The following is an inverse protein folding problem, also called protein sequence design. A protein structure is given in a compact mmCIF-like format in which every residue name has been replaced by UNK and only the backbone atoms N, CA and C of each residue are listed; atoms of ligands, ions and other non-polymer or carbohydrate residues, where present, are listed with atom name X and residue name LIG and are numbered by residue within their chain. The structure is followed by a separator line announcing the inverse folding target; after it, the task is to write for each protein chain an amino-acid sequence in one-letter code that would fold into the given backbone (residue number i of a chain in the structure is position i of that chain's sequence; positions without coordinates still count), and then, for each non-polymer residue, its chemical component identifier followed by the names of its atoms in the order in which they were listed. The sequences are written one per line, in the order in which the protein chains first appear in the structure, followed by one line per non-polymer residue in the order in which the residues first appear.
data_IF_625843193259
#
_entry.id   IF_625843193259
#
_cell.length_a   1.000
_cell.length_b   1.000
_cell.length_c   1.000
_cell.angle_alpha   90.00
_cell.angle_beta   90.00
_cell.angle_gamma   90.00
#
_symmetry.space_group_name_H-M   'P 1'
#
loop_
_entity.id
_entity.type
_entity.pdbx_description
1 polymer ?
#
# COMPACT_ATOMS: atom_id res chain seq x y z
N UNK A 1 20.17 19.74 25.80
CA UNK A 1 21.77 20.07 25.41
C UNK A 1 21.11 21.21 23.81
N UNK A 2 22.26 21.69 23.54
CA UNK A 2 22.25 22.32 22.84
C UNK A 2 23.22 22.40 22.21
N UNK A 3 24.03 21.59 20.62
CA UNK A 3 24.74 21.50 19.76
C UNK A 3 25.21 22.51 19.08
N UNK A 4 26.25 23.43 18.78
CA UNK A 4 26.25 24.31 17.61
C UNK A 4 27.54 23.48 16.39
N UNK A 5 26.80 23.15 15.45
CA UNK A 5 27.26 22.49 14.56
C UNK A 5 27.25 23.96 12.82
N UNK A 6 28.19 24.16 12.71
CA UNK A 6 28.41 25.22 11.02
C UNK A 6 27.72 24.24 9.94
N UNK A 7 26.86 24.60 9.12
CA UNK A 7 26.31 23.92 7.94
C UNK A 7 26.67 25.32 6.89
N UNK A 8 27.33 24.64 5.78
CA UNK A 8 27.56 25.83 4.32
C UNK A 8 26.07 25.54 3.88
N UNK A 9 25.18 26.79 3.76
CA UNK A 9 24.16 26.82 3.08
C UNK A 9 24.23 27.24 1.66
N UNK A 10 23.58 26.97 0.39
CA UNK A 10 23.34 28.50 -0.76
C UNK A 10 23.28 29.39 0.06
N UNK A 11 23.84 30.53 -0.70
CA UNK A 11 23.09 31.66 -0.51
C UNK A 11 21.72 32.02 -1.08
N UNK A 12 21.13 31.06 -1.95
CA UNK A 12 19.81 31.02 -2.25
C UNK A 12 18.79 30.67 -1.81
N UNK A 13 19.09 29.51 -0.88
CA UNK A 13 18.38 29.06 -0.04
C UNK A 13 18.03 29.46 1.19
N UNK A 14 18.71 30.30 1.91
CA UNK A 14 19.21 31.27 2.76
C UNK A 14 18.09 32.35 2.44
N UNK A 15 18.28 33.01 1.64
CA UNK A 15 17.15 34.08 1.27
C UNK A 15 15.75 33.28 0.92
N UNK A 16 15.61 32.53 0.62
CA UNK A 16 14.34 31.98 0.63
C UNK A 16 13.83 31.50 1.64
N UNK A 17 14.67 31.03 2.92
CA UNK A 17 14.09 30.80 3.83
C UNK A 17 13.67 31.92 4.74
N UNK A 18 14.27 32.79 4.61
CA UNK A 18 14.54 34.44 5.88
C UNK A 18 13.03 34.92 4.89
N UNK A 19 12.65 35.17 3.54
CA UNK A 19 11.66 35.89 2.80
C UNK A 19 10.67 34.73 3.30
N UNK A 20 10.31 33.55 3.22
CA UNK A 20 9.36 32.80 3.82
C UNK A 20 8.87 32.80 5.08
N UNK A 21 10.02 33.19 5.76
CA UNK A 21 9.62 33.56 7.44
C UNK A 21 8.81 35.04 7.35
N UNK A 22 9.47 35.45 7.07
CA UNK A 22 9.15 37.47 6.56
C UNK A 22 7.74 37.41 6.26
N UNK A 23 7.24 36.61 4.89
CA UNK A 23 5.74 36.91 4.66
C UNK A 23 4.83 35.90 5.35
N UNK A 24 5.38 35.00 6.45
CA UNK A 24 4.81 33.85 6.90
C UNK A 24 4.29 34.58 8.43
N UNK A 25 4.88 35.82 8.69
CA UNK A 25 4.85 36.61 9.78
C UNK A 25 5.06 35.41 11.41
N UNK A 26 5.83 34.74 10.89
CA UNK A 26 6.25 33.76 11.66
C UNK A 26 7.45 34.49 13.08
N UNK A 27 7.25 34.14 13.97
CA UNK A 27 7.79 34.51 15.18
C UNK A 27 9.19 33.43 15.56
N UNK A 28 9.25 32.23 14.73
CA UNK A 28 9.90 31.45 14.60
C UNK A 28 11.44 32.21 13.98
N UNK A 29 12.69 31.70 14.98
CA UNK A 29 13.73 32.34 14.45
C UNK A 29 14.30 31.42 13.33
N UNK A 30 15.38 31.64 12.58
CA UNK A 30 16.02 30.90 11.34
C UNK A 30 16.62 29.72 11.62
N UNK A 31 17.19 29.44 12.88
CA UNK A 31 17.73 28.30 13.66
C UNK A 31 16.58 27.16 13.67
N UNK A 32 15.72 27.59 14.82
CA UNK A 32 14.23 26.85 14.66
C UNK A 32 13.45 26.57 13.26
N UNK A 33 13.15 27.33 12.83
CA UNK A 33 12.82 27.04 10.91
C UNK A 33 13.60 25.99 10.78
N UNK A 34 15.18 26.28 10.46
CA UNK A 34 15.84 25.26 9.85
C UNK A 34 15.60 23.74 10.78
N UNK A 35 15.97 23.60 12.07
CA UNK A 35 15.96 22.91 13.01
C UNK A 35 14.38 21.85 12.87
N UNK A 36 13.72 22.40 12.64
CA UNK A 36 12.31 21.97 12.26
C UNK A 36 12.26 21.63 10.84
N UNK A 37 12.71 22.06 9.95
CA UNK A 37 12.87 21.75 7.91
C UNK A 37 13.97 20.55 8.21
N UNK A 38 15.05 20.25 9.54
CA UNK A 38 15.97 19.28 9.24
C UNK A 38 15.26 17.94 10.02
N UNK A 39 14.36 18.14 11.34
CA UNK A 39 13.41 17.15 11.77
C UNK A 39 12.57 16.63 10.78
N UNK A 40 11.53 17.42 9.94
CA UNK A 40 10.90 16.73 9.20
C UNK A 40 11.55 15.88 7.71
N UNK A 41 12.27 16.71 7.42
CA UNK A 41 13.35 15.98 6.38
C UNK A 41 14.34 14.28 7.04
N UNK A 42 14.40 14.62 8.04
CA UNK A 42 14.95 13.44 8.91
C UNK A 42 13.84 11.82 8.78
N UNK A 43 12.38 13.13 9.15
CA UNK A 43 11.57 12.12 9.61
C UNK A 43 11.15 11.24 8.05
N UNK A 44 10.97 12.07 6.77
CA UNK A 44 10.98 11.87 5.29
C UNK A 44 11.74 10.90 5.43
N UNK A 45 12.92 10.95 5.29
CA UNK A 45 14.21 10.01 4.91
C UNK A 45 14.19 8.50 6.23
N UNK A 46 13.92 8.63 7.07
CA UNK A 46 13.51 7.41 8.13
C UNK A 46 12.46 6.68 7.83
N UNK A 47 11.18 6.84 6.99
CA UNK A 47 10.14 6.90 6.21
C UNK A 47 10.63 5.91 5.08
N UNK A 48 11.76 6.65 4.48
CA UNK A 48 12.14 5.86 3.49
C UNK A 48 13.00 4.15 3.68
N UNK A 49 14.14 4.73 4.88
CA UNK A 49 15.38 3.87 4.98
C UNK A 49 14.64 3.06 5.78
N UNK A 50 13.29 2.77 6.18
CA UNK A 50 13.07 1.24 6.70
C UNK A 50 12.60 -0.04 5.85
N UNK A 51 13.68 -0.01 4.91
CA UNK A 51 13.97 -1.09 3.78
C UNK A 51 13.24 -1.14 2.80
N UNK A 52 12.28 -0.14 2.70
CA UNK A 52 10.70 0.01 1.58
C UNK A 52 10.85 1.67 0.83
N UNK A 53 12.16 1.99 0.48
CA UNK A 53 11.88 3.32 -0.51
C UNK A 53 10.46 3.62 -0.64
N UNK A 54 10.04 4.35 -0.54
CA UNK A 54 8.54 4.75 -0.36
C UNK A 54 7.74 3.83 -1.53
N UNK A 55 7.14 2.63 -0.91
CA UNK A 55 6.34 1.60 -1.53
C UNK A 55 5.52 2.35 -3.07
N UNK A 56 5.06 2.60 -3.87
CA UNK A 56 4.79 3.54 -4.27
C UNK A 56 3.07 3.30 -3.44
N UNK A 57 2.86 4.30 -3.30
CA UNK A 57 1.86 4.53 -1.78
C UNK A 57 0.53 4.68 -3.26
N UNK A 58 -0.51 4.35 -3.00
CA UNK A 58 -1.47 3.50 -4.78
C UNK A 58 -2.48 2.72 -3.59
N UNK A 59 -3.68 2.74 -4.43
CA UNK A 59 -4.69 1.69 -4.42
C UNK A 59 -4.64 0.52 -5.22
N UNK A 60 -4.57 -0.84 -5.02
CA UNK A 60 -4.58 -1.54 -5.65
C UNK A 60 -6.03 -2.21 -6.13
N UNK A 61 -6.16 -1.50 -7.42
CA UNK A 61 -7.76 -2.18 -7.83
C UNK A 61 -7.13 -4.16 -8.72
N UNK A 62 -7.75 -5.01 -8.10
CA UNK A 62 -7.12 -6.20 -8.81
C UNK A 62 -5.66 -6.24 -9.26
N UNK A 63 -6.25 -6.35 -10.35
CA UNK A 63 -4.80 -6.14 -11.86
C UNK A 63 -4.00 -4.34 -11.88
N UNK A 64 -5.04 -3.46 -11.81
CA UNK A 64 -4.59 -2.26 -12.13
C UNK A 64 -4.10 -1.58 -10.74
N UNK A 65 -3.06 -1.05 -10.52
CA UNK A 65 -2.60 0.01 -9.74
C UNK A 65 -2.32 1.16 -9.99
N UNK A 66 -3.25 1.88 -8.90
CA UNK A 66 -3.69 3.24 -8.80
C UNK A 66 -2.70 3.87 -7.84
N UNK A 67 -1.45 4.60 -8.15
CA UNK A 67 -0.67 5.55 -7.49
C UNK A 67 -1.69 6.58 -6.90
N UNK A 68 -0.92 7.21 -5.92
CA UNK A 68 -1.39 8.31 -5.15
C UNK A 68 -1.79 9.18 -5.82
N UNK A 69 -2.62 10.24 -5.60
CA UNK A 69 -3.02 11.28 -6.35
C UNK A 69 -3.51 11.40 -7.20
N UNK A 70 -4.16 9.78 -8.03
CA UNK A 70 -5.22 9.71 -9.21
C UNK A 70 -6.24 10.09 -9.01
N UNK A 71 -6.64 10.20 -9.87
CA UNK A 71 -7.88 10.73 -9.51
C UNK A 71 -9.22 9.82 -10.35
N UNK A 72 -10.20 9.38 -9.80
CA UNK A 72 -11.23 8.75 -10.44
C UNK A 72 -12.65 9.48 -10.59
N UNK A 73 -13.46 9.50 -11.93
CA UNK A 73 -14.10 10.03 -12.57
C UNK A 73 -15.26 9.29 -13.04
N UNK A 74 -16.79 9.61 -12.62
CA UNK A 74 -17.88 8.83 -12.90
C UNK A 74 -18.86 10.13 -13.52
N UNK A 75 -19.13 9.59 -14.46
CA UNK A 75 -20.30 10.12 -15.26
C UNK A 75 -21.37 9.75 -14.97
N UNK A 76 -22.15 10.53 -14.41
CA UNK A 76 -23.40 10.95 -13.32
C UNK A 76 -24.46 10.44 -14.59
N UNK A 77 -25.65 10.13 -14.11
CA UNK A 77 -26.64 9.97 -15.24
C UNK A 77 -27.48 11.59 -15.86
N UNK A 78 -27.41 12.48 -14.73
CA UNK A 78 -27.28 14.17 -14.76
C UNK A 78 -26.20 14.83 -15.49
N UNK A 79 -24.94 14.42 -16.19
CA UNK A 79 -23.80 14.89 -16.98
C UNK A 79 -22.91 15.27 -15.95
N UNK A 80 -23.51 15.16 -14.73
CA UNK A 80 -22.14 16.04 -13.68
C UNK A 80 -21.46 14.86 -13.72
N UNK A 81 -20.01 14.60 -13.27
CA UNK A 81 -18.48 13.77 -12.79
C UNK A 81 -18.83 13.93 -11.29
N UNK A 82 -19.10 12.59 -10.39
CA UNK A 82 -18.13 12.52 -9.46
C UNK A 82 -16.89 12.21 -9.65
N UNK A 83 -15.98 12.38 -8.81
CA UNK A 83 -14.81 12.37 -8.11
C UNK A 83 -14.10 11.73 -7.21
N UNK A 84 -13.53 10.50 -7.38
CA UNK A 84 -12.56 10.15 -6.00
C UNK A 84 -11.20 9.99 -6.19
N UNK A 85 -10.41 10.17 -4.96
CA UNK A 85 -8.88 10.18 -5.09
C UNK A 85 -8.62 9.16 -4.34
N UNK A 86 -7.45 8.60 -4.98
CA UNK A 86 -6.41 7.95 -4.04
C UNK A 86 -5.65 8.46 -3.35
N UNK A 87 -5.52 8.42 -2.14
CA UNK A 87 -4.64 8.88 -0.72
C UNK A 87 -4.02 7.46 0.12
N UNK A 88 -2.75 7.46 -0.07
CA UNK A 88 -1.96 6.36 0.44
C UNK A 88 -2.62 5.15 -0.06
N UNK A 89 -3.03 4.09 0.21
CA UNK A 89 -3.70 3.11 0.25
C UNK A 89 -5.33 2.76 -0.32
N UNK A 90 -5.78 3.91 0.01
CA UNK A 90 -7.42 3.90 -0.43
C UNK A 90 -7.96 5.37 -1.16
N UNK A 91 -9.07 4.74 -1.51
CA UNK A 91 -9.70 5.72 -2.08
C UNK A 91 -11.23 5.90 -1.40
N UNK A 92 -10.77 7.63 -1.74
CA UNK A 92 -11.28 9.01 -0.98
C UNK A 92 -12.50 9.05 -2.09
N UNK A 93 -13.87 9.11 -1.71
CA UNK A 93 -15.40 9.40 -1.83
C UNK A 93 -15.64 10.48 -0.93
N UNK A 94 -15.47 11.51 -1.11
CA UNK A 94 -16.25 12.49 0.07
C UNK A 94 -15.57 12.81 1.15
N UNK A 95 -14.43 12.24 1.04
CA UNK A 95 -14.15 12.11 2.30
C UNK A 95 -14.41 10.97 2.91
N UNK A 96 -14.98 9.65 2.72
CA UNK A 96 -14.86 8.47 3.18
C UNK A 96 -14.33 7.65 2.33
N UNK A 97 -13.59 6.57 3.19
CA UNK A 97 -12.79 4.95 2.34
C UNK A 97 -14.20 4.14 1.81
N UNK A 98 -13.55 4.41 0.36
CA UNK A 98 -14.72 3.20 -0.49
C UNK A 98 -13.95 2.36 -1.37
N UNK A 99 -14.77 1.46 -2.23
CA UNK A 99 -14.16 0.67 -3.01
C UNK A 99 -14.72 1.47 -4.18
N UNK A 100 -14.47 0.61 -5.44
CA UNK A 100 -14.25 1.70 -6.85
C UNK A 100 -16.08 0.80 -6.93
N UNK A 101 -16.72 -0.13 -7.16
CA UNK A 101 -17.55 -0.66 -6.95
C UNK A 101 -18.90 0.19 -6.43
N UNK A 102 -18.21 0.90 -5.40
CA UNK A 102 -19.15 1.04 -4.21
C UNK A 102 -19.37 2.74 -4.80
N UNK A 103 -17.73 3.58 -5.01
CA UNK A 103 -18.18 4.70 -5.58
C UNK A 103 -18.80 4.47 -6.94
N UNK A 104 -18.74 3.81 -7.69
CA UNK A 104 -19.54 3.92 -9.07
C UNK A 104 -21.02 3.74 -8.99
N UNK A 105 -21.32 2.79 -7.68
CA UNK A 105 -22.88 2.64 -7.08
C UNK A 105 -23.07 3.98 -6.69
N UNK A 106 -23.00 4.60 -5.97
CA UNK A 106 -22.94 6.14 -5.10
C UNK A 106 -22.88 7.33 -6.21
N UNK A 107 -21.91 7.18 -7.35
CA UNK A 107 -22.41 8.36 -7.88
C UNK A 107 -23.52 7.95 -9.37
N UNK A 108 -23.67 7.27 -9.75
CA UNK A 108 -24.33 6.91 -10.60
C UNK A 108 -25.69 6.37 -10.13
N UNK A 109 -25.96 6.04 -9.15
CA UNK A 109 -27.48 5.74 -7.68
C UNK A 109 -27.43 4.25 -8.09
N UNK A 110 -26.85 3.03 -8.91
CA UNK A 110 -27.39 2.06 -9.43
C UNK A 110 -26.11 1.17 -9.98
N UNK A 111 -26.13 0.00 -9.43
CA UNK A 111 -25.14 -1.17 -9.71
C UNK A 111 -24.72 -1.11 -11.01
N UNK A 112 -23.46 -0.50 -11.31
CA UNK A 112 -22.73 -0.81 -12.56
C UNK A 112 -21.70 -1.15 -12.38
N UNK A 113 -21.08 -1.72 -13.65
CA UNK A 113 -19.81 -2.03 -13.92
C UNK A 113 -18.70 -1.11 -13.94
N UNK A 114 -17.91 -1.01 -12.40
CA UNK A 114 -16.41 -0.12 -12.28
C UNK A 114 -15.56 0.04 -13.43
N UNK A 115 -15.71 -0.79 -13.81
CA UNK A 115 -14.35 -0.86 -14.85
C UNK A 115 -14.73 -0.29 -15.89
N UNK A 116 -16.18 -0.03 -16.40
CA UNK A 116 -16.19 0.66 -17.82
C UNK A 116 -16.61 2.21 -17.46
N UNK A 117 -17.48 2.46 -16.27
CA UNK A 117 -17.78 3.51 -15.91
C UNK A 117 -16.55 4.81 -15.70
N UNK A 118 -15.36 3.75 -14.86
CA UNK A 118 -15.08 4.74 -14.23
C UNK A 118 -13.44 5.31 -15.22
N UNK A 119 -13.33 6.35 -15.31
CA UNK A 119 -12.06 7.19 -15.59
C UNK A 119 -10.94 7.54 -15.33
N UNK A 120 -9.99 6.66 -15.15
CA UNK A 120 -8.95 6.88 -14.15
C UNK A 120 -7.86 8.23 -14.81
N UNK A 121 -7.38 9.49 -14.52
CA UNK A 121 -6.39 10.27 -14.78
C UNK A 121 -5.21 10.35 -13.56
N UNK A 122 -4.07 9.33 -14.39
CA UNK A 122 -3.08 9.47 -13.40
C UNK A 122 -2.24 11.08 -12.93
N UNK A 123 -1.48 10.99 -12.06
CA UNK A 123 -0.81 12.04 -11.47
C UNK A 123 0.00 12.97 -12.43
N UNK A 124 0.32 14.26 -12.81
CA UNK A 124 0.80 14.36 -13.99
C UNK A 124 0.12 14.36 -15.72
N UNK A 125 -0.54 13.65 -15.94
CA UNK A 125 -1.18 12.91 -16.63
C UNK A 125 -2.51 14.24 -17.20
N UNK A 126 -2.41 15.07 -18.32
CA UNK A 126 -3.74 15.82 -18.29
C UNK A 126 -4.80 14.82 -19.29
N UNK A 127 -4.43 13.93 -19.68
CA UNK A 127 -5.86 13.02 -20.38
C UNK A 127 -6.11 12.07 -19.13
N UNK A 128 -7.46 11.88 -18.84
CA UNK A 128 -8.01 10.94 -18.62
C UNK A 128 -7.91 9.43 -19.35
N UNK A 129 -7.96 8.22 -18.83
CA UNK A 129 -8.18 6.80 -19.74
C UNK A 129 -9.04 6.16 -19.08
N UNK A 130 -10.04 5.38 -19.62
CA UNK A 130 -11.34 4.43 -19.08
C UNK A 130 -10.19 3.30 -18.63
N UNK A 131 -10.70 2.77 -16.85
CA UNK A 131 -10.23 2.03 -16.43
C UNK A 131 -10.32 0.59 -17.68
N UNK A 132 -11.34 0.22 -18.15
CA UNK A 132 -11.36 -0.77 -19.22
C UNK A 132 -10.14 -0.96 -20.06
N UNK A 133 -9.84 -0.06 -20.57
CA UNK A 133 -8.65 0.48 -21.57
C UNK A 133 -7.51 0.13 -20.91
N UNK A 134 -7.12 0.42 -19.85
CA UNK A 134 -5.56 0.33 -18.87
C UNK A 134 -5.87 -1.08 -18.47
N UNK A 135 -7.05 -1.78 -18.21
CA UNK A 135 -7.10 -3.43 -17.56
C UNK A 135 -6.77 -4.18 -19.00
N UNK A 136 -7.23 -3.86 -20.05
CA UNK A 136 -6.77 -4.45 -20.92
C UNK A 136 -5.51 -4.34 -21.71
N UNK A 137 -4.70 -3.20 -21.41
CA UNK A 137 -3.48 -2.93 -21.56
C UNK A 137 -2.65 -3.71 -21.04
N UNK A 138 -2.67 -3.72 -19.78
CA UNK A 138 -2.06 -4.68 -19.01
C UNK A 138 -1.72 -6.25 -18.65
N UNK A 139 -3.55 -6.60 -19.12
CA UNK A 139 -3.86 -7.93 -19.77
C UNK A 139 -3.01 -8.88 -20.95
N UNK A 140 -2.95 -7.45 -22.10
CA UNK A 140 -1.94 -7.79 -23.32
C UNK A 140 -0.42 -7.59 -23.24
N UNK A 141 0.24 -6.68 -22.16
CA UNK A 141 1.60 -6.90 -21.87
C UNK A 141 2.07 -7.68 -21.29
N UNK A 142 0.89 -8.75 -20.21
CA UNK A 142 0.69 -10.04 -19.23
C UNK A 142 0.91 -11.24 -20.33
N UNK A 143 0.54 -11.11 -21.27
CA UNK A 143 0.44 -12.29 -22.89
C UNK A 143 1.77 -11.75 -23.79
N UNK A 144 2.13 -10.46 -23.85
CA UNK A 144 3.30 -10.30 -24.52
C UNK A 144 4.85 -10.82 -24.04
N UNK A 145 4.83 -10.45 -23.00
CA UNK A 145 5.69 -11.18 -21.57
C UNK A 145 6.19 -12.13 -22.41
N UNK A 146 8.28 -12.64 -22.72
CA UNK A 146 8.35 -13.41 -23.11
C UNK A 146 8.57 -14.38 -21.87
N UNK A 147 8.35 -15.47 -21.79
CA UNK A 147 9.02 -16.13 -20.85
C UNK A 147 9.79 -16.02 -20.72
N UNK A 148 10.83 -15.45 -19.46
CA UNK A 148 12.02 -15.01 -18.81
C UNK A 148 13.22 -16.35 -19.18
N UNK A 149 14.37 -16.19 -19.74
CA UNK A 149 14.73 -17.70 -19.65
C UNK A 149 14.67 -17.97 -18.32
N UNK A 150 14.53 -19.08 -17.69
CA UNK A 150 14.67 -19.90 -16.75
C UNK A 150 16.36 -19.64 -16.09
N UNK A 151 16.07 -18.58 -15.38
CA UNK A 151 17.53 -18.28 -14.43
C UNK A 151 17.90 -19.69 -14.45
N UNK A 152 19.10 -20.19 -14.47
CA UNK A 152 19.21 -21.65 -13.81
C UNK A 152 18.99 -21.70 -12.71
N UNK A 153 18.39 -22.64 -12.40
CA UNK A 153 17.94 -23.23 -10.74
C UNK A 153 19.52 -23.18 -9.82
N UNK A 154 19.49 -22.09 -9.47
CA UNK A 154 21.01 -21.80 -8.57
C UNK A 154 20.95 -23.28 -7.62
N UNK A 155 21.85 -24.18 -8.34
CA UNK A 155 22.14 -25.66 -7.83
C UNK A 155 21.95 -25.62 -6.52
N UNK A 156 21.27 -25.95 -5.43
CA UNK A 156 20.81 -26.45 -4.30
C UNK A 156 22.43 -27.56 -3.94
N UNK A 157 23.18 -27.76 -3.66
CA UNK A 157 24.15 -28.49 -3.38
C UNK A 157 22.81 -29.52 -2.62
N UNK A 158 23.16 -31.19 -2.72
CA UNK A 158 22.16 -32.07 -2.06
C UNK A 158 22.96 -31.73 -0.60
N UNK A 159 21.77 -31.63 0.32
CA UNK A 159 21.84 -31.59 1.72
C UNK A 159 23.19 -32.07 2.03
N UNK A 160 24.37 -32.16 3.47
CA UNK A 160 25.26 -33.49 3.74
C UNK A 160 24.37 -33.90 4.72
N UNK A 161 24.59 -35.13 4.37
CA UNK A 161 23.70 -35.85 5.44
C UNK A 161 23.76 -35.62 7.06
N UNK A 162 23.31 -36.12 8.09
CA UNK A 162 23.19 -35.23 9.46
C UNK A 162 23.38 -36.30 10.25
N UNK A 163 24.13 -36.47 11.36
CA UNK A 163 25.10 -36.96 11.62
C UNK A 163 23.43 -38.20 12.61
N UNK A 164 23.08 -39.45 12.78
CA UNK A 164 22.00 -39.99 13.18
C UNK A 164 21.88 -39.68 14.43
N UNK A 165 20.77 -39.29 15.10
CA UNK A 165 20.22 -39.50 15.99
C UNK A 165 20.12 -40.88 16.42
N UNK A 166 20.25 -41.72 17.44
CA UNK A 166 19.97 -43.60 18.12
C UNK A 166 18.82 -43.50 17.66
N UNK A 167 17.96 -44.37 17.00
CA UNK A 167 16.73 -45.05 17.29
C UNK A 167 16.43 -45.67 18.55
N UNK A 168 15.10 -44.85 18.95
CA UNK A 168 14.55 -45.58 20.12
C UNK A 168 13.29 -45.68 20.11
N UNK A 169 13.10 -47.01 20.26
CA UNK A 169 11.25 -47.56 19.97
C UNK A 169 10.60 -47.26 18.66
N UNK A 170 10.50 -48.28 18.20
CA UNK A 170 9.26 -48.92 17.02
C UNK A 170 8.00 -49.17 18.36
N UNK A 171 6.75 -48.79 17.92
CA UNK A 171 5.74 -49.38 18.34
C UNK A 171 4.39 -49.17 17.82
N UNK A 172 4.43 -50.12 16.72
CA UNK A 172 3.44 -50.37 15.53
C UNK A 172 1.90 -50.12 16.47
N UNK A 173 0.97 -49.61 16.20
CA UNK A 173 -0.44 -49.85 16.46
C UNK A 173 -0.68 -49.08 14.78
N UNK A 174 -1.27 -50.34 14.42
CA UNK A 174 -2.26 -50.06 13.16
C UNK A 174 -3.12 -48.70 13.13
N UNK A 175 -3.42 -48.19 12.39
CA UNK A 175 -4.56 -46.65 12.33
C UNK A 175 -5.87 -47.62 11.94
N UNK A 176 -7.10 -47.21 12.39
CA UNK A 176 -8.44 -47.78 11.86
C UNK A 176 -8.49 -47.10 10.44
N UNK A 177 -9.29 -47.94 10.13
CA UNK A 177 -9.97 -47.48 8.46
C UNK A 177 -11.36 -46.01 8.88
N UNK A 178 -10.63 -45.61 7.76
CA UNK A 178 -11.25 -44.36 7.08
C UNK A 178 -12.64 -43.58 7.83
N UNK A 179 -13.63 -44.66 8.30
CA UNK A 179 -15.15 -44.67 8.39
C UNK A 179 -15.47 -44.02 9.89
N UNK A 180 -14.61 -43.66 10.65
CA UNK A 180 -14.92 -43.43 12.19
C UNK A 180 -14.49 -41.86 12.09
N UNK A 181 -15.14 -40.38 11.97
CA UNK A 181 -15.06 -39.40 12.33
C UNK A 181 -16.20 -38.96 13.34
N UNK A 182 -15.27 -38.82 14.89
CA UNK A 182 -16.35 -38.75 15.61
C UNK A 182 -16.57 -37.15 15.26
N UNK A 183 -18.25 -36.85 15.07
CA UNK A 183 -18.57 -35.40 15.00
C UNK A 183 -18.37 -34.33 16.25
N UNK A 184 -17.61 -33.49 16.05
CA UNK A 184 -17.63 -32.80 16.82
C UNK A 184 -18.75 -31.12 17.21
N UNK A 185 -18.99 -31.68 18.23
CA UNK A 185 -20.59 -30.72 18.72
C UNK A 185 -20.23 -29.48 19.26
N UNK A 186 -20.71 -28.68 17.81
CA UNK A 186 -20.45 -26.73 17.85
C UNK A 186 -21.12 -26.42 19.36
N UNK A 187 -21.06 -26.98 20.28
CA UNK A 187 -21.76 -26.08 21.63
C UNK A 187 -20.80 -26.20 22.69
N UNK A 188 -19.53 -26.66 22.75
CA UNK A 188 -18.30 -26.70 23.74
C UNK A 188 -17.65 -25.49 23.71
N UNK A 189 -17.41 -24.04 23.13
CA UNK A 189 -16.49 -23.17 22.92
C UNK A 189 -17.81 -22.16 23.75
N UNK A 190 -18.09 -22.06 25.46
CA UNK A 190 -18.24 -20.97 25.70
C UNK A 190 -17.08 -20.72 26.66
N UNK A 191 -16.66 -19.60 26.89
CA UNK A 191 -15.95 -18.26 27.80
C UNK A 191 -14.64 -18.82 28.68
N UNK A 192 -13.68 -18.19 28.35
CA UNK A 192 -12.61 -17.88 29.49
C UNK A 192 -12.19 -16.31 28.67
N UNK A 193 -12.66 -15.09 28.71
CA UNK A 193 -11.88 -14.16 28.33
C UNK A 193 -12.39 -13.07 29.56
N UNK A 194 -11.13 -13.27 30.62
CA UNK A 194 -11.18 -12.08 31.67
C UNK A 194 -9.64 -11.65 32.44
N UNK A 195 -8.88 -10.89 31.78
CA UNK A 195 -7.89 -10.61 32.08
C UNK A 195 -7.81 -8.85 32.27
N UNK A 196 -8.23 -8.03 32.96
CA UNK A 196 -7.10 -6.45 33.24
C UNK A 196 -6.10 -6.34 34.19
N UNK A 197 -5.52 -5.73 33.78
CA UNK A 197 -5.11 -5.47 34.95
C UNK A 197 -5.02 -3.83 35.77
N UNK A 198 -4.66 -3.79 36.71
CA UNK A 198 -5.00 -2.37 37.82
C UNK A 198 -4.71 -1.08 37.32
#
# INVERSE_FOLDING_TARGET
MLSCTGIQLPTDTLYHLLDFLRNTGSKLDASAAADEAIRQWLARMQLEDDGLGPAPQGYQWKTLFLPEGTRLSVTCQGGDSAYAYVVGDRLLFHGEPTSPNRFAKEASGYVRNAWTDITVRFPGEIRAKSAYALRRALERAAKEQPPLPEAPRAYCPPAQPQPELPAIFNSQKPLPAADEWPYIDRRALRVYTDWEPF
#
